data_IF_379864146010
#
_entry.id   IF_379864146010
#
_cell.length_a   1.000
_cell.length_b   1.000
_cell.length_c   1.000
_cell.angle_alpha   90.00
_cell.angle_beta   90.00
_cell.angle_gamma   90.00
#
_symmetry.space_group_name_H-M   'P 1'
#
loop_
_entity.id
_entity.type
_entity.pdbx_description
1 polymer ?
#
# COMPACT_ATOMS: atom_id res chain seq x y z
N UNK A 1 22.55 33.63 -35.40
CA UNK A 1 22.45 32.85 -33.98
C UNK A 1 21.08 32.65 -33.19
N UNK A 2 20.12 32.85 -34.24
CA UNK A 2 18.61 32.58 -33.24
C UNK A 2 18.38 31.78 -33.58
N UNK A 3 18.70 31.03 -35.16
CA UNK A 3 18.33 29.54 -35.06
C UNK A 3 18.44 28.45 -34.37
N UNK A 4 19.40 28.25 -33.90
CA UNK A 4 20.61 27.54 -32.83
C UNK A 4 20.05 27.97 -32.02
N UNK A 5 19.84 28.57 -30.73
CA UNK A 5 18.83 28.50 -29.64
C UNK A 5 16.82 28.66 -29.43
N UNK A 6 17.06 28.90 -31.21
CA UNK A 6 15.02 28.41 -31.14
C UNK A 6 15.01 26.74 -31.06
N UNK A 7 16.34 26.16 -32.11
CA UNK A 7 16.21 24.60 -31.71
C UNK A 7 16.77 23.86 -31.29
N UNK A 8 17.46 24.44 -29.89
CA UNK A 8 18.22 23.96 -28.76
C UNK A 8 16.71 23.99 -27.62
N UNK A 9 15.65 25.16 -27.58
CA UNK A 9 14.73 25.45 -26.88
C UNK A 9 13.56 24.69 -27.25
N UNK A 10 13.21 24.30 -28.12
CA UNK A 10 12.67 23.12 -28.87
C UNK A 10 12.78 22.03 -28.62
N UNK A 11 13.52 21.62 -29.01
CA UNK A 11 13.92 19.90 -28.21
C UNK A 11 14.41 19.99 -26.57
N UNK A 12 14.53 20.99 -26.10
CA UNK A 12 14.13 20.91 -24.33
C UNK A 12 12.55 20.98 -24.40
N UNK A 13 11.89 21.23 -24.77
CA UNK A 13 10.66 21.38 -24.53
C UNK A 13 9.78 20.17 -25.10
N UNK A 14 10.37 19.64 -26.11
CA UNK A 14 9.96 17.99 -26.57
C UNK A 14 10.25 17.18 -25.40
N UNK A 15 11.38 17.54 -24.96
CA UNK A 15 12.19 16.44 -24.17
C UNK A 15 11.49 16.35 -22.65
N UNK A 16 11.17 17.90 -22.32
CA UNK A 16 10.45 17.64 -20.77
C UNK A 16 8.79 17.45 -21.23
N UNK A 17 8.34 17.64 -22.38
CA UNK A 17 6.73 17.10 -22.72
C UNK A 17 6.79 15.69 -22.40
N UNK A 18 7.98 14.98 -23.33
CA UNK A 18 8.34 13.32 -22.91
C UNK A 18 8.32 13.01 -21.45
N UNK A 19 9.45 13.60 -20.85
CA UNK A 19 9.38 13.43 -19.33
C UNK A 19 7.98 13.23 -18.49
N UNK A 20 7.14 14.45 -18.76
CA UNK A 20 5.93 14.63 -18.01
C UNK A 20 5.09 13.67 -18.66
N UNK A 21 4.87 12.82 -19.64
CA UNK A 21 4.14 12.48 -19.98
C UNK A 21 4.26 10.71 -19.31
N UNK A 22 6.10 10.52 -19.60
CA UNK A 22 6.26 9.48 -18.89
C UNK A 22 5.72 9.09 -17.26
N UNK A 23 6.12 10.00 -16.67
CA UNK A 23 5.49 10.35 -15.52
C UNK A 23 4.22 10.14 -14.65
N UNK A 24 3.35 10.70 -15.60
CA UNK A 24 1.76 10.60 -16.07
C UNK A 24 1.71 9.30 -16.17
N UNK A 25 2.33 8.58 -17.17
CA UNK A 25 1.67 7.62 -17.49
C UNK A 25 1.99 5.99 -16.02
N UNK A 26 3.62 6.47 -15.41
CA UNK A 26 3.78 5.77 -14.52
C UNK A 26 2.83 5.99 -13.11
N UNK A 27 2.22 7.09 -13.17
CA UNK A 27 1.23 7.22 -11.46
C UNK A 27 0.15 6.31 -12.01
N UNK A 28 -0.76 6.53 -13.36
CA UNK A 28 -1.94 6.12 -13.37
C UNK A 28 -1.35 4.34 -13.45
N UNK A 29 -0.79 3.79 -14.15
CA UNK A 29 -0.13 2.03 -13.95
C UNK A 29 0.17 1.77 -12.72
N UNK A 30 0.35 2.59 -11.62
CA UNK A 30 0.93 2.68 -10.26
C UNK A 30 -0.56 2.31 -9.56
N UNK A 31 -1.97 3.63 -9.63
CA UNK A 31 -2.84 3.32 -9.10
C UNK A 31 -3.65 2.47 -9.70
N UNK A 32 -3.53 1.64 -10.80
CA UNK A 32 -4.37 0.55 -11.26
C UNK A 32 -3.88 -1.01 -10.46
N UNK A 33 -2.71 -0.55 -10.81
CA UNK A 33 -2.29 -1.91 -9.99
C UNK A 33 -2.26 -2.31 -8.34
N UNK A 34 -2.09 -1.02 -7.83
CA UNK A 34 -2.54 -0.63 -6.43
C UNK A 34 -3.41 -1.23 -6.00
N UNK A 35 -4.68 -0.39 -6.66
CA UNK A 35 -6.40 -0.24 -6.49
C UNK A 35 -6.62 -2.06 -6.23
N UNK A 36 -6.24 -2.83 -7.14
CA UNK A 36 -6.65 -4.11 -7.25
C UNK A 36 -5.77 -5.29 -5.97
N UNK A 37 -5.02 -4.76 -6.31
CA UNK A 37 -3.80 -5.30 -5.02
C UNK A 37 -4.52 -5.15 -3.21
N UNK A 38 -4.68 -3.74 -3.27
CA UNK A 38 -5.29 -2.99 -2.18
C UNK A 38 -6.64 -3.68 -1.88
N UNK A 39 -7.61 -4.06 -2.78
CA UNK A 39 -8.87 -5.00 -3.18
C UNK A 39 -8.87 -6.12 -2.66
N UNK A 40 -8.31 -6.80 -3.06
CA UNK A 40 -8.02 -8.47 -2.90
C UNK A 40 -7.13 -8.46 -1.60
N UNK A 41 -6.46 -7.84 -1.18
CA UNK A 41 -5.68 -7.97 0.67
C UNK A 41 -6.25 -7.80 1.63
N UNK A 42 -6.97 -6.30 1.11
CA UNK A 42 -8.22 -6.69 2.49
C UNK A 42 -9.50 -7.23 2.59
N UNK A 43 -9.47 -8.04 1.54
CA UNK A 43 -10.86 -9.31 1.74
C UNK A 43 -9.86 -10.63 1.63
N UNK A 44 -8.89 -10.84 1.77
CA UNK A 44 -7.74 -12.01 2.01
C UNK A 44 -8.58 -13.20 2.77
N UNK A 45 -8.69 -12.92 4.41
CA UNK A 45 -8.90 -13.03 5.43
C UNK A 45 -10.51 -13.62 5.23
N UNK A 46 -11.01 -13.14 4.66
CA UNK A 46 -12.73 -13.36 4.41
C UNK A 46 -13.04 -14.40 3.15
N UNK A 47 -12.18 -14.70 2.27
CA UNK A 47 -12.78 -14.69 0.72
C UNK A 47 -12.17 -16.23 0.81
N UNK A 48 -10.87 -16.26 1.60
CA UNK A 48 -9.74 -17.71 1.35
C UNK A 48 -10.03 -18.12 3.03
N UNK A 49 -10.85 -18.11 2.93
CA UNK A 49 -10.91 -19.12 4.80
C UNK A 49 -10.33 -20.49 5.00
N UNK A 50 -10.63 -21.17 4.16
CA UNK A 50 -10.20 -22.62 3.93
C UNK A 50 -8.83 -22.66 4.34
N UNK A 51 -8.18 -23.20 5.53
CA UNK A 51 -7.16 -23.46 6.34
C UNK A 51 -6.07 -22.21 6.24
N UNK A 52 -7.28 -20.98 6.38
CA UNK A 52 -6.52 -19.76 6.00
C UNK A 52 -5.54 -19.20 5.39
N UNK A 53 -5.60 -19.64 4.21
CA UNK A 53 -4.68 -19.93 3.05
C UNK A 53 -4.61 -18.33 2.70
N UNK A 54 -5.80 -17.56 2.27
CA UNK A 54 -5.74 -16.29 2.10
C UNK A 54 -4.64 -15.30 3.36
N UNK A 55 -4.61 -15.60 4.19
CA UNK A 55 -4.20 -14.81 5.52
C UNK A 55 -2.37 -15.27 5.19
N UNK A 56 -2.37 -16.63 4.90
CA UNK A 56 -1.06 -17.27 4.97
C UNK A 56 -0.34 -16.50 3.96
N UNK A 57 -0.99 -16.64 2.62
CA UNK A 57 -0.33 -16.02 1.11
C UNK A 57 -0.30 -14.98 1.18
N UNK A 58 -1.07 -13.81 2.23
CA UNK A 58 -0.21 -12.59 2.32
C UNK A 58 0.76 -12.28 3.23
N UNK A 59 0.89 -12.83 3.94
CA UNK A 59 2.53 -13.38 4.87
C UNK A 59 3.14 -14.01 4.07
N UNK A 60 3.14 -14.79 3.11
CA UNK A 60 4.05 -15.33 2.23
C UNK A 60 4.89 -14.26 1.38
N UNK A 61 3.57 -13.11 0.70
CA UNK A 61 4.19 -12.33 0.13
C UNK A 61 4.71 -11.51 0.63
N UNK A 62 4.44 -10.88 2.18
CA UNK A 62 5.26 -10.10 2.65
C UNK A 62 6.87 -10.48 3.10
N UNK A 63 6.75 -11.74 3.39
CA UNK A 63 8.11 -12.84 3.73
C UNK A 63 8.95 -12.60 2.18
N UNK A 64 8.61 -12.80 1.25
CA UNK A 64 9.07 -13.25 0.06
C UNK A 64 9.57 -11.77 -0.27
N UNK A 65 9.18 -11.02 -0.26
CA UNK A 65 9.46 -9.24 -0.81
C UNK A 65 10.83 -9.16 0.07
N UNK A 66 10.52 -9.33 1.97
CA UNK A 66 11.98 -8.84 2.42
C UNK A 66 13.30 -9.75 1.96
N UNK A 67 12.96 -10.92 1.57
CA UNK A 67 14.11 -11.88 1.26
C UNK A 67 14.59 -11.13 0.17
N UNK A 68 13.76 -10.87 -0.96
CA UNK A 68 14.26 -10.15 -2.27
C UNK A 68 14.87 -9.05 -1.98
N UNK A 69 13.87 -7.74 -1.13
CA UNK A 69 14.49 -6.66 -1.04
C UNK A 69 15.96 -6.89 -0.40
N UNK A 70 16.40 -7.85 0.66
CA UNK A 70 17.73 -7.39 0.97
C UNK A 70 18.67 -8.62 0.22
N UNK A 71 18.53 -9.15 -0.90
CA UNK A 71 19.42 -10.43 -1.69
C UNK A 71 19.29 -9.62 -2.92
N UNK A 72 18.38 -9.12 -3.93
CA UNK A 72 18.32 -8.84 -4.81
C UNK A 72 18.33 -7.84 -5.73
N UNK A 73 18.01 -6.99 -4.90
CA UNK A 73 17.26 -5.06 -5.44
C UNK A 73 18.25 -4.62 -6.40
N UNK A 74 19.60 -4.55 -5.88
CA UNK A 74 20.65 -3.77 -6.41
C UNK A 74 20.88 -4.57 -7.96
N UNK A 75 20.78 -5.91 -7.86
CA UNK A 75 21.08 -7.03 -8.83
C UNK A 75 20.72 -6.64 -9.70
N UNK A 76 19.12 -6.79 -9.97
CA UNK A 76 17.65 -7.00 -10.85
C UNK A 76 18.44 -5.75 -11.60
N UNK A 77 17.93 -4.47 -11.08
CA UNK A 77 17.37 -3.63 -12.06
C UNK A 77 18.92 -3.10 -12.86
N UNK A 78 20.27 -3.37 -12.48
CA UNK A 78 20.71 -3.10 -13.68
C UNK A 78 21.21 -4.21 -15.07
N UNK A 79 20.47 -5.12 -14.69
CA UNK A 79 20.87 -6.57 -15.83
C UNK A 79 19.49 -6.04 -16.68
N UNK A 80 18.58 -5.81 -16.32
CA UNK A 80 16.93 -6.27 -16.96
C UNK A 80 16.55 -4.75 -17.61
N UNK A 81 16.91 -3.42 -16.67
CA UNK A 81 16.35 -2.32 -17.00
C UNK A 81 15.24 -1.84 -16.35
N UNK A 82 15.19 -0.34 -15.87
CA UNK A 82 13.84 -0.05 -15.27
C UNK A 82 12.70 -0.43 -15.76
N UNK A 83 12.51 -0.45 -17.63
CA UNK A 83 10.98 -0.19 -17.73
C UNK A 83 10.54 -1.95 -17.49
N UNK A 84 11.49 -2.98 -18.16
CA UNK A 84 11.41 -4.46 -17.75
C UNK A 84 11.07 -4.71 -16.55
N UNK A 85 11.57 -4.34 -15.71
CA UNK A 85 11.10 -4.50 -14.40
C UNK A 85 10.21 -3.89 -13.74
N UNK A 86 9.73 -2.86 -13.97
CA UNK A 86 8.18 -2.24 -13.90
C UNK A 86 7.17 -3.18 -14.76
N UNK A 87 7.49 -3.77 -15.78
CA UNK A 87 6.38 -4.56 -16.33
C UNK A 87 5.88 -5.83 -15.76
N UNK A 88 7.48 -6.56 -15.58
CA UNK A 88 7.60 -7.61 -14.92
C UNK A 88 6.46 -7.59 -13.65
N UNK A 89 6.93 -6.33 -12.70
CA UNK A 89 6.25 -6.53 -11.37
C UNK A 89 4.71 -6.33 -11.50
N UNK A 90 4.23 -5.65 -12.46
CA UNK A 90 2.74 -5.73 -12.45
C UNK A 90 2.04 -7.19 -12.98
N UNK A 91 3.03 -7.65 -13.99
CA UNK A 91 1.99 -9.37 -14.21
C UNK A 91 2.08 -9.83 -12.97
N UNK A 92 3.13 -9.93 -11.97
CA UNK A 92 3.26 -10.28 -10.87
C UNK A 92 2.31 -10.26 -9.79
N UNK A 93 1.43 -8.43 -10.03
CA UNK A 93 0.35 -8.20 -8.88
C UNK A 93 -0.90 -9.30 -9.91
N UNK A 94 -0.55 -9.00 -11.51
CA UNK A 94 -2.38 -9.41 -12.06
C UNK A 94 -2.26 -10.80 -11.78
N UNK A 95 -0.96 -11.55 -11.93
CA UNK A 95 -1.21 -13.24 -11.53
C UNK A 95 -1.62 -13.85 -10.23
N UNK A 96 -1.17 -12.90 -9.46
CA UNK A 96 -1.87 -13.07 -7.68
C UNK A 96 -3.25 -12.74 -7.47
N UNK A 97 -3.43 -11.55 -8.41
CA UNK A 97 -5.38 -11.51 -7.90
C UNK A 97 -5.60 -12.40 -9.03
N UNK A 98 -5.46 -12.92 -9.86
CA UNK A 98 -5.85 -14.09 -11.07
C UNK A 98 -6.38 -15.42 -10.27
N UNK A 99 -5.06 -15.64 -9.37
CA UNK A 99 -4.91 -16.59 -8.51
C UNK A 99 -5.92 -16.91 -7.53
N UNK A 100 -6.61 -15.61 -6.91
CA UNK A 100 -8.06 -15.96 -6.51
C UNK A 100 -9.27 -16.25 -6.96
N UNK A 101 -9.03 -16.60 -8.39
CA UNK A 101 -10.10 -17.49 -9.13
C UNK A 101 -10.06 -18.87 -8.56
N UNK A 102 -8.93 -18.85 -7.99
CA UNK A 102 -9.29 -20.46 -7.94
C UNK A 102 -8.06 -20.62 -6.64
N UNK A 103 -8.66 -20.78 -5.14
CA UNK A 103 -7.87 -20.11 -4.38
C UNK A 103 -7.41 -21.98 -3.77
N UNK A 104 -7.11 -22.38 -4.34
CA UNK A 104 -5.59 -23.84 -4.31
C UNK A 104 -4.68 -23.10 -3.48
N UNK A 105 -4.39 -23.75 -1.94
CA UNK A 105 -3.36 -23.39 -1.13
C UNK A 105 -1.33 -23.71 -2.13
N UNK A 106 -1.68 -24.43 -2.90
CA UNK A 106 -0.18 -24.79 -3.88
C UNK A 106 -0.01 -23.28 -4.62
N UNK A 107 -1.52 -22.93 -5.35
CA UNK A 107 -1.54 -22.12 -6.41
C UNK A 107 -1.07 -20.32 -5.60
N UNK A 108 -2.24 -20.50 -4.68
CA UNK A 108 -2.02 -19.54 -4.33
C UNK A 108 -0.27 -19.14 -3.66
N UNK A 109 0.27 -19.89 -2.88
CA UNK A 109 1.58 -20.08 -2.20
C UNK A 109 2.26 -19.32 -3.32
N UNK A 110 2.39 -20.79 -4.66
CA UNK A 110 3.35 -20.08 -5.50
C UNK A 110 3.38 -18.43 -5.89
N UNK A 111 2.27 -18.13 -6.35
CA UNK A 111 1.84 -16.48 -6.74
C UNK A 111 2.21 -16.10 -5.76
N UNK A 112 1.64 -16.30 -4.77
CA UNK A 112 1.95 -15.08 -3.42
C UNK A 112 3.79 -14.57 -3.14
N UNK A 113 4.46 -16.02 -3.32
CA UNK A 113 6.25 -15.76 -3.82
C UNK A 113 6.67 -15.03 -5.06
N UNK A 114 6.07 -15.32 -5.95
CA UNK A 114 6.21 -14.70 -7.15
C UNK A 114 5.89 -12.90 -7.12
N UNK A 115 4.75 -13.18 -6.93
CA UNK A 115 4.29 -11.48 -6.59
C UNK A 115 4.64 -11.12 -5.73
N UNK A 116 5.59 -11.56 -4.60
CA UNK A 116 6.03 -11.00 -3.21
C UNK A 116 7.73 -10.16 -3.89
N UNK A 117 8.64 -11.14 -4.47
CA UNK A 117 9.34 -11.08 -5.27
C UNK A 117 9.48 -9.98 -6.25
N UNK A 118 8.73 -9.82 -7.32
CA UNK A 118 8.68 -8.84 -8.78
C UNK A 118 8.02 -7.73 -7.83
N UNK A 119 7.36 -7.53 -7.01
CA UNK A 119 6.69 -6.81 -6.12
C UNK A 119 7.52 -5.76 -5.91
N UNK A 120 8.82 -6.45 -4.93
CA UNK A 120 9.76 -5.89 -4.88
C UNK A 120 10.88 -5.09 -5.63
N UNK A 121 11.43 -5.99 -6.34
CA UNK A 121 11.85 -5.53 -7.43
C UNK A 121 10.99 -4.18 -8.23
N UNK A 122 9.84 -4.18 -8.35
CA UNK A 122 9.18 -3.11 -9.02
C UNK A 122 9.12 -1.62 -8.37
N UNK A 123 9.21 -1.80 -7.06
CA UNK A 123 9.61 -1.21 -6.22
C UNK A 123 10.55 0.13 -6.02
N UNK A 124 11.99 -0.80 -6.30
CA UNK A 124 12.73 -0.31 -6.34
C UNK A 124 13.37 0.45 -7.96
N UNK A 125 12.26 -0.24 -8.26
CA UNK A 125 13.07 0.23 -10.15
C UNK A 125 12.28 1.72 -10.43
N UNK A 126 10.45 1.78 -9.67
CA UNK A 126 9.59 2.79 -9.64
C UNK A 126 10.27 3.92 -9.17
N UNK A 127 10.91 3.94 -7.91
CA UNK A 127 11.76 4.76 -7.37
C UNK A 127 12.77 5.62 -7.79
N UNK A 128 13.40 4.30 -8.91
CA UNK A 128 14.55 5.01 -9.36
C UNK A 128 14.53 5.44 -10.76
N UNK A 129 13.18 5.34 -10.85
CA UNK A 129 12.54 6.17 -12.80
C UNK A 129 11.98 7.26 -12.25
N UNK A 130 11.36 7.50 -11.42
CA UNK A 130 10.86 8.67 -10.65
C UNK A 130 12.20 9.68 -10.35
N UNK A 131 12.69 9.03 -9.84
CA UNK A 131 14.29 10.22 -9.47
C UNK A 131 15.26 10.33 -11.23
N UNK A 132 15.52 9.58 -11.85
CA UNK A 132 15.74 9.57 -12.88
C UNK A 132 15.11 10.65 -14.25
N UNK A 133 13.59 10.74 -13.95
CA UNK A 133 12.65 11.84 -14.28
C UNK A 133 12.32 13.07 -13.97
N UNK A 134 13.11 13.07 -12.60
CA UNK A 134 12.84 14.44 -11.32
C UNK A 134 14.34 15.50 -12.08
N UNK A 135 15.47 14.69 -12.25
CA UNK A 135 16.77 15.08 -12.22
C UNK A 135 16.50 15.54 -13.68
N UNK A 136 15.96 14.72 -14.74
CA UNK A 136 16.56 15.25 -16.39
C UNK A 136 15.62 16.63 -16.22
N UNK A 137 14.55 17.18 -15.55
CA UNK A 137 14.10 18.44 -15.60
C UNK A 137 14.82 18.59 -14.54
N UNK A 138 15.67 18.63 -13.66
CA UNK A 138 15.86 19.44 -12.65
C UNK A 138 17.40 20.70 -13.70
N UNK A 139 17.67 21.52 -13.11
CA UNK A 139 18.44 22.37 -13.11
C UNK A 139 19.24 22.68 -11.81
N UNK A 140 20.82 22.50 -11.87
CA UNK A 140 21.96 22.21 -11.10
C UNK A 140 21.72 22.44 -9.97
N UNK A 141 20.58 23.61 -9.67
CA UNK A 141 20.72 24.13 -8.07
C UNK A 141 19.24 23.56 -7.56
N UNK A 142 18.60 22.89 -8.25
CA UNK A 142 17.05 22.86 -8.20
C UNK A 142 16.72 21.45 -7.71
N UNK A 143 17.49 19.89 -8.41
CA UNK A 143 17.40 19.10 -8.36
C UNK A 143 17.07 18.41 -7.04
N UNK A 144 17.14 18.50 -5.77
CA UNK A 144 16.56 17.76 -4.18
C UNK A 144 14.86 18.67 -4.18
N UNK A 145 15.08 19.83 -4.47
CA UNK A 145 13.55 20.25 -5.10
C UNK A 145 12.65 19.80 -5.46
N UNK A 146 13.15 19.50 -6.86
CA UNK A 146 12.26 18.63 -7.97
C UNK A 146 12.14 17.40 -7.51
N UNK A 147 13.15 16.13 -7.38
CA UNK A 147 13.20 15.42 -6.58
C UNK A 147 12.05 14.97 -6.10
N UNK A 148 12.00 15.65 -4.56
CA UNK A 148 11.15 15.75 -3.59
C UNK A 148 9.94 16.01 -4.31
N UNK A 149 9.26 17.00 -5.18
CA UNK A 149 8.14 17.36 -5.65
C UNK A 149 7.79 16.30 -6.44
N UNK A 150 8.38 15.64 -7.28
CA UNK A 150 8.02 14.34 -7.78
C UNK A 150 7.49 12.97 -7.50
N UNK A 151 8.70 12.81 -6.32
CA UNK A 151 8.10 11.82 -5.11
C UNK A 151 6.69 11.86 -4.39
N UNK A 152 6.66 13.27 -3.95
CA UNK A 152 5.42 13.53 -3.14
C UNK A 152 4.28 13.33 -4.17
N UNK A 153 4.27 14.00 -5.38
CA UNK A 153 3.13 13.75 -6.24
C UNK A 153 2.66 12.54 -6.82
N UNK A 154 3.89 11.17 -6.70
CA UNK A 154 3.92 9.79 -7.24
C UNK A 154 3.09 9.33 -6.14
N UNK A 155 3.70 9.29 -4.86
CA UNK A 155 3.06 8.69 -3.53
C UNK A 155 2.13 9.54 -2.88
N UNK A 156 1.55 10.70 -3.65
CA UNK A 156 0.36 11.29 -3.10
C UNK A 156 -0.96 10.07 -4.26
N UNK A 157 -0.40 9.92 -5.41
CA UNK A 157 -1.14 8.81 -6.67
C UNK A 157 -1.01 7.34 -6.00
N UNK A 158 -0.52 6.73 -5.77
CA UNK A 158 -0.06 5.88 -4.55
C UNK A 158 -1.28 5.44 -3.58
N UNK A 159 -0.84 6.36 -2.97
CA UNK A 159 -1.89 6.51 -1.85
C UNK A 159 -3.54 6.95 -2.04
N UNK A 160 -3.60 7.41 -3.00
CA UNK A 160 -5.14 7.56 -3.58
C UNK A 160 -5.59 6.25 -4.18
N UNK A 161 -5.00 4.90 -4.32
CA UNK A 161 -5.40 3.66 -4.88
C UNK A 161 -5.91 2.75 -3.49
N UNK A 162 -5.56 3.32 -2.27
CA UNK A 162 -5.89 2.46 -1.22
C UNK A 162 -7.48 3.37 -0.86
N UNK A 163 -7.84 4.59 -1.42
CA UNK A 163 -9.10 4.52 -1.28
C UNK A 163 -10.03 3.93 -2.30
N UNK A 164 -9.57 3.74 -3.75
CA UNK A 164 -10.68 3.03 -4.53
C UNK A 164 -10.68 1.66 -4.28
N UNK A 165 -9.67 0.68 -3.95
CA UNK A 165 -9.48 -0.76 -3.87
C UNK A 165 -10.09 -1.26 -2.50
N UNK A 166 -10.17 -0.45 -1.25
CA UNK A 166 -11.11 -0.65 -0.84
C UNK A 166 -12.51 0.11 -0.22
N UNK A 167 -12.82 1.03 -1.07
CA UNK A 167 -13.96 1.35 -1.63
C UNK A 167 -14.75 -0.16 -1.82
N UNK A 168 -14.26 -0.43 -3.52
CA UNK A 168 -14.58 -1.09 -4.25
C UNK A 168 -14.99 -2.39 -2.99
N UNK A 169 -14.18 -2.95 -2.06
CA UNK A 169 -14.26 -4.29 -1.11
C UNK A 169 -15.49 -3.84 0.30
N UNK A 170 -15.91 -2.72 0.31
CA UNK A 170 -16.57 -2.22 0.95
C UNK A 170 -17.80 -2.07 0.48
N UNK A 171 -18.21 -1.98 -0.84
CA UNK A 171 -19.06 -2.05 -1.57
C UNK A 171 -20.00 -3.32 -1.29
N UNK A 172 -19.08 -4.05 -2.21
CA UNK A 172 -19.11 -5.57 -2.33
C UNK A 172 -19.39 -6.17 -0.95
N UNK A 173 -19.13 -5.80 0.29
CA UNK A 173 -19.38 -6.37 1.51
C UNK A 173 -20.90 -6.12 2.11
N UNK A 174 -21.05 -4.48 1.85
CA UNK A 174 -22.51 -3.93 2.29
C UNK A 174 -23.62 -4.80 2.15
N UNK A 175 -23.53 -5.49 0.68
CA UNK A 175 -24.45 -6.83 0.70
C UNK A 175 -24.85 -7.40 1.72
N UNK A 176 -23.73 -8.11 2.52
CA UNK A 176 -24.12 -9.20 3.64
C UNK A 176 -25.73 -8.66 4.28
N UNK A 177 -26.22 -9.53 5.12
CA UNK A 177 -27.49 -9.26 6.22
C UNK A 177 -26.43 -9.66 7.27
N UNK A 178 -26.57 -8.53 7.82
CA UNK A 178 -26.16 -9.04 9.35
C UNK A 178 -26.41 -10.07 10.35
N UNK A 179 -25.90 -10.54 10.65
CA UNK A 179 -25.90 -11.79 11.58
C UNK A 179 -26.08 -11.51 13.01
N UNK A 180 -27.23 -11.50 13.26
CA UNK A 180 -27.42 -11.29 14.48
C UNK A 180 -26.97 -12.28 15.40
N UNK A 181 -26.72 -11.67 16.71
CA UNK A 181 -26.16 -12.60 18.18
C UNK A 181 -24.71 -13.52 17.81
N UNK A 182 -24.17 -12.79 17.75
CA UNK A 182 -22.57 -12.93 18.63
C UNK A 182 -21.90 -12.17 19.49
N UNK A 183 -21.98 -12.98 20.63
CA UNK A 183 -21.34 -12.58 21.98
C UNK A 183 -19.76 -12.48 21.65
N UNK A 184 -19.16 -11.78 21.35
CA UNK A 184 -17.91 -11.92 21.27
C UNK A 184 -17.11 -10.97 22.76
N UNK A 185 -17.24 -12.07 23.22
CA UNK A 185 -16.25 -11.84 24.56
C UNK A 185 -15.09 -11.20 25.08
N UNK A 186 -14.15 -11.81 24.07
CA UNK A 186 -12.92 -11.81 23.62
C UNK A 186 -12.60 -11.35 22.57
N UNK A 187 -11.86 -10.28 22.08
CA UNK A 187 -11.19 -10.37 20.34
C UNK A 187 -9.45 -9.67 21.02
N UNK A 188 -8.71 -9.95 20.28
CA UNK A 188 -7.23 -9.47 20.03
C UNK A 188 -6.22 -10.17 20.69
N UNK A 189 -5.35 -8.87 21.43
CA UNK A 189 -3.76 -9.76 21.60
C UNK A 189 -3.88 -11.02 22.29
N UNK A 190 -4.73 -11.47 22.87
CA UNK A 190 -4.64 -12.68 23.80
C UNK A 190 -5.97 -13.89 23.67
N UNK A 191 -6.02 -13.19 21.84
CA UNK A 191 -6.86 -14.41 21.58
C UNK A 191 -6.37 -15.66 21.66
N UNK A 192 -6.79 -16.65 22.37
CA UNK A 192 -6.54 -18.41 22.81
C UNK A 192 -7.66 -18.26 21.69
N UNK A 193 -7.44 -19.67 20.80
CA UNK A 193 -8.37 -19.93 19.75
C UNK A 193 -9.69 -20.03 20.15
N UNK A 194 -10.68 -19.28 20.11
CA UNK A 194 -12.02 -19.74 20.23
C UNK A 194 -12.74 -20.17 18.77
N UNK A 195 -12.77 -21.01 18.39
CA UNK A 195 -13.20 -22.19 17.77
C UNK A 195 -14.96 -20.76 17.25
N UNK A 196 -14.74 -19.80 16.36
CA UNK A 196 -15.60 -19.79 15.63
C UNK A 196 -16.99 -20.40 14.88
N UNK A 197 -18.14 -20.98 15.96
CA UNK A 197 -19.31 -21.80 15.51
C UNK A 197 -20.13 -20.90 14.72
N UNK A 198 -19.29 -21.27 13.22
CA UNK A 198 -20.55 -20.69 12.38
C UNK A 198 -20.74 -21.78 12.47
N UNK A 199 -22.87 -21.93 12.75
CA UNK A 199 -23.37 -23.15 12.18
C UNK A 199 -23.67 -22.93 10.81
N UNK A 200 -22.89 -23.84 9.96
CA UNK A 200 -23.61 -23.96 8.17
C UNK A 200 -24.95 -24.98 8.14
N UNK A 201 -25.69 -24.93 7.65
CA UNK A 201 -26.91 -25.92 7.10
C UNK A 201 -26.19 -27.61 7.08
N UNK A 202 -25.69 -27.78 7.32
CA UNK A 202 -24.50 -29.26 6.59
C UNK A 202 -23.60 -29.57 7.69
N UNK A 203 -23.71 -29.21 9.42
CA UNK A 203 -23.11 -29.47 10.58
C UNK A 203 -21.55 -29.34 10.16
N UNK A 204 -20.56 -28.65 9.90
CA UNK A 204 -19.19 -28.67 9.93
C UNK A 204 -18.66 -27.65 10.05
N UNK A 205 -17.56 -27.11 10.94
CA UNK A 205 -17.26 -26.31 11.92
C UNK A 205 -16.09 -25.68 11.30
N UNK A 206 -16.10 -24.04 10.73
CA UNK A 206 -15.50 -23.41 9.90
C UNK A 206 -14.02 -22.38 11.10
N UNK A 207 -13.32 -22.85 11.53
CA UNK A 207 -12.63 -22.04 12.06
C UNK A 207 -11.83 -20.89 11.20
N UNK A 208 -12.15 -20.25 11.70
CA UNK A 208 -11.58 -18.75 11.37
C UNK A 208 -11.39 -17.44 12.33
N UNK A 209 -9.95 -17.58 12.03
CA UNK A 209 -9.00 -16.45 12.96
C UNK A 209 -9.56 -15.04 12.33
N UNK A 210 -10.71 -14.37 12.89
CA UNK A 210 -10.50 -12.71 12.81
C UNK A 210 -9.95 -12.04 12.93
N UNK A 211 -9.76 -11.12 12.28
CA UNK A 211 -8.97 -9.90 12.70
C UNK A 211 -9.67 -9.04 14.04
N UNK A 212 -8.62 -8.26 14.56
CA UNK A 212 -9.44 -6.94 15.78
C UNK A 212 -10.74 -6.46 15.11
N UNK A 213 -10.61 -6.05 14.01
CA UNK A 213 -11.47 -5.55 13.75
C UNK A 213 -12.43 -5.83 12.87
N UNK A 214 -12.49 -6.89 12.51
CA UNK A 214 -13.49 -8.04 11.78
C UNK A 214 -14.25 -8.45 12.82
N UNK A 215 -13.87 -9.36 14.01
CA UNK A 215 -14.38 -9.50 15.36
C UNK A 215 -15.30 -8.59 15.83
N UNK A 216 -15.04 -7.41 15.66
CA UNK A 216 -15.69 -5.97 16.79
C UNK A 216 -16.60 -5.69 15.95
N UNK A 217 -16.59 -5.30 15.28
CA UNK A 217 -17.65 -4.53 14.10
C UNK A 217 -17.92 -5.17 12.95
N UNK A 218 -17.30 -6.39 12.36
CA UNK A 218 -17.15 -7.15 11.12
C UNK A 218 -16.42 -6.75 9.85
N UNK A 219 -16.69 -7.61 9.12
CA UNK A 219 -15.57 -7.29 7.68
C UNK A 219 -16.01 -6.01 7.22
N UNK A 220 -17.52 -5.85 6.55
CA UNK A 220 -17.84 -4.83 6.27
C UNK A 220 -17.21 -3.39 6.43
N UNK A 221 -16.82 -3.23 7.94
CA UNK A 221 -16.26 -1.85 8.00
C UNK A 221 -14.63 -2.38 7.86
N UNK A 222 -13.84 -3.15 7.77
CA UNK A 222 -12.71 -3.35 7.47
C UNK A 222 -12.27 -2.47 5.96
N UNK A 223 -13.12 -2.29 4.84
CA UNK A 223 -13.01 -1.27 3.94
C UNK A 223 -13.11 0.11 4.19
N UNK A 224 -14.02 0.54 5.02
CA UNK A 224 -14.60 1.60 5.75
C UNK A 224 -13.27 2.36 5.62
N UNK A 225 -12.60 1.50 7.00
CA UNK A 225 -11.34 1.92 7.80
C UNK A 225 -10.39 2.47 7.22
N UNK A 226 -9.87 1.08 6.34
CA UNK A 226 -8.86 1.46 5.19
C UNK A 226 -8.72 2.66 4.10
N UNK A 227 -10.54 3.16 3.68
CA UNK A 227 -10.54 4.53 2.80
C UNK A 227 -10.35 5.75 3.92
N UNK A 228 -10.36 5.42 5.00
CA UNK A 228 -10.71 6.69 6.04
C UNK A 228 -8.79 6.98 5.76
N UNK A 229 -8.21 5.84 6.15
CA UNK A 229 -6.39 5.70 6.20
C UNK A 229 -5.85 6.33 4.97
N UNK A 230 -6.42 6.21 3.52
CA UNK A 230 -6.10 5.94 2.35
C UNK A 230 -6.61 7.46 1.99
N UNK A 231 -7.76 8.19 2.67
CA UNK A 231 -7.63 9.77 2.28
C UNK A 231 -6.78 10.60 3.43
N UNK A 232 -6.68 10.28 4.92
CA UNK A 232 -6.13 11.01 5.39
C UNK A 232 -4.00 10.83 5.03
N UNK A 233 -3.97 9.67 4.55
CA UNK A 233 -2.73 9.10 4.12
C UNK A 233 -2.59 10.33 2.69
N UNK A 234 -3.48 10.68 1.66
CA UNK A 234 -3.26 11.31 0.50
C UNK A 234 -3.25 13.10 1.15
N UNK A 235 -3.79 13.37 2.09
CA UNK A 235 -3.66 14.25 2.72
C UNK A 235 -3.02 15.16 3.48
N UNK A 236 -2.00 13.86 4.25
CA UNK A 236 -0.79 14.30 4.32
C UNK A 236 0.14 14.18 4.20
N UNK A 237 0.70 13.35 2.56
CA UNK A 237 1.45 13.69 1.34
C UNK A 237 1.58 14.95 0.62
N UNK A 238 0.05 15.00 0.60
CA UNK A 238 -0.24 16.73 -0.30
C UNK A 238 0.44 17.74 0.97
N UNK A 239 0.14 17.64 1.85
CA UNK A 239 0.85 18.62 2.65
C UNK A 239 2.37 19.08 3.11
N UNK A 240 3.10 17.45 2.82
CA UNK A 240 4.59 17.31 2.55
C UNK A 240 4.60 17.41 1.54
N UNK A 241 4.39 17.06 0.01
CA UNK A 241 4.75 18.09 -0.95
C UNK A 241 4.69 19.55 -1.01
N UNK A 242 3.71 19.88 -0.54
CA UNK A 242 3.96 21.65 -0.99
C UNK A 242 5.14 22.40 0.34
N UNK A 243 5.20 21.10 1.77
CA UNK A 243 6.04 21.98 2.54
C UNK A 243 7.41 21.46 2.75
N UNK A 244 7.80 20.89 1.15
CA UNK A 244 9.09 20.51 0.89
C UNK A 244 10.39 21.35 0.79
N UNK A 245 9.76 22.87 0.63
CA UNK A 245 10.36 23.72 0.66
C UNK A 245 11.19 24.21 1.35
N UNK A 246 10.57 24.06 2.87
CA UNK A 246 10.63 24.16 4.38
C UNK A 246 12.41 23.29 4.83
N UNK A 247 13.58 23.38 4.50
CA UNK A 247 14.24 22.55 5.07
C UNK A 247 14.21 22.08 6.33
N UNK A 248 13.56 22.86 7.78
CA UNK A 248 13.88 22.74 9.03
C UNK A 248 12.44 22.25 9.54
N UNK A 249 11.45 21.99 8.50
CA UNK A 249 10.24 21.05 8.32
C UNK A 249 9.97 19.23 8.45
N UNK A 250 11.56 19.22 8.07
CA UNK A 250 11.81 17.69 7.25
C UNK A 250 12.02 17.07 8.79
N UNK A 251 12.80 17.46 9.58
CA UNK A 251 13.29 17.22 10.81
C UNK A 251 12.29 16.22 12.21
N UNK A 252 11.60 17.62 12.17
CA UNK A 252 9.81 17.91 13.52
C UNK A 252 9.18 16.62 12.70
N UNK A 253 8.80 16.41 10.94
CA UNK A 253 7.93 15.44 10.79
C UNK A 253 8.21 14.43 10.58
N UNK A 254 9.66 13.71 11.11
CA UNK A 254 10.05 12.33 11.17
C UNK A 254 10.05 11.79 12.58
N UNK A 255 10.41 12.82 13.48
CA UNK A 255 10.16 13.21 14.94
C UNK A 255 8.17 12.75 15.12
N UNK A 256 7.72 13.53 14.70
CA UNK A 256 6.43 13.55 15.16
C UNK A 256 5.65 12.11 14.23
N UNK A 257 6.20 11.69 13.49
CA UNK A 257 5.90 10.25 12.71
C UNK A 257 6.20 9.30 13.40
N UNK A 258 7.76 9.21 14.03
CA UNK A 258 8.40 8.37 14.71
C UNK A 258 7.28 8.29 16.33
N UNK A 259 7.05 9.38 16.79
CA UNK A 259 6.32 9.16 17.96
C UNK A 259 4.86 8.51 17.82
N UNK A 260 3.97 9.29 16.64
CA UNK A 260 3.05 8.31 16.42
C UNK A 260 3.35 6.69 16.28
N UNK A 261 3.85 6.45 15.38
CA UNK A 261 4.07 4.97 15.10
C UNK A 261 4.28 4.30 16.37
N UNK A 262 5.19 4.69 16.92
CA UNK A 262 5.45 3.99 18.40
C UNK A 262 4.04 4.05 19.63
N UNK A 263 3.10 5.55 19.64
CA UNK A 263 2.15 5.10 20.20
C UNK A 263 1.05 4.53 20.08
N UNK A 264 1.03 4.36 18.38
CA UNK A 264 0.11 3.23 18.15
C UNK A 264 0.68 1.51 18.11
N UNK A 265 1.49 1.29 18.31
CA UNK A 265 2.14 0.04 18.71
C UNK A 265 1.99 -0.13 19.86
N UNK A 266 2.12 0.62 20.85
CA UNK A 266 2.10 0.40 22.76
C UNK A 266 0.48 0.36 22.54
N UNK A 267 -0.39 1.29 22.29
CA UNK A 267 -1.63 1.42 22.21
C UNK A 267 -2.10 -0.31 21.89
N UNK A 268 -1.83 -0.87 20.53
CA UNK A 268 -2.16 -1.87 19.69
C UNK A 268 -1.55 -3.33 21.23
N UNK A 269 -0.68 -2.63 21.51
CA UNK A 269 -0.07 -3.98 22.77
C UNK A 269 -0.95 -3.78 23.84
N UNK A 270 -1.32 -2.83 24.46
CA UNK A 270 -1.68 -3.09 25.59
C UNK A 270 -3.51 -2.85 25.50
N UNK A 271 -4.14 -1.88 24.62
CA UNK A 271 -5.79 -2.32 24.13
C UNK A 271 -6.35 -3.47 23.90
N UNK A 272 -7.45 -3.69 24.49
CA UNK A 272 -7.92 -5.06 24.72
C UNK A 272 -9.43 -4.39 24.15
N UNK A 273 -9.90 -4.86 22.64
CA UNK A 273 -10.60 -4.18 21.79
C UNK A 273 -12.06 -5.27 22.73
N UNK A 274 -12.70 -3.72 23.06
CA UNK A 274 -14.29 -3.61 23.44
C UNK A 274 -15.22 -3.50 22.81
N UNK A 275 -16.28 -3.79 22.43
CA UNK A 275 -17.39 -3.22 21.61
C UNK A 275 -18.28 -2.00 21.94
N UNK A 276 -17.76 -1.21 23.41
CA UNK A 276 -18.16 0.49 23.48
C UNK A 276 -16.92 1.15 23.19
N UNK A 277 -15.81 0.38 22.58
CA UNK A 277 -14.78 1.41 22.26
C UNK A 277 -14.33 0.91 20.91
N UNK A 278 -15.65 0.84 20.17
CA UNK A 278 -15.17 1.02 18.46
C UNK A 278 -14.46 2.05 17.85
N UNK A 279 -14.86 3.19 18.11
CA UNK A 279 -13.66 4.71 18.11
C UNK A 279 -12.44 4.23 17.69
N UNK A 280 -12.19 3.25 18.40
CA UNK A 280 -10.38 3.23 18.81
C UNK A 280 -9.83 2.54 17.62
N UNK A 281 -10.92 1.50 17.13
CA UNK A 281 -10.29 1.01 15.54
C UNK A 281 -10.29 2.25 14.60
N UNK A 282 -10.96 3.49 14.64
CA UNK A 282 -10.92 4.26 13.70
C UNK A 282 -9.81 5.42 13.81
N UNK A 283 -9.30 5.73 14.92
CA UNK A 283 -8.40 6.60 15.54
C UNK A 283 -7.15 5.80 15.08
N UNK A 284 -6.53 4.37 15.34
CA UNK A 284 -5.43 3.90 15.13
C UNK A 284 -5.05 3.92 13.70
N UNK A 285 -5.74 3.61 12.59
CA UNK A 285 -5.61 3.63 11.19
C UNK A 285 -5.26 5.40 11.14
N UNK A 286 -6.43 6.06 10.98
CA UNK A 286 -5.71 7.85 11.44
C UNK A 286 -4.73 8.05 11.45
N UNK A 287 -3.93 7.43 12.55
CA UNK A 287 -2.78 8.01 13.50
C UNK A 287 -1.83 7.42 12.40
N UNK A 288 -1.83 6.29 12.17
CA UNK A 288 -0.81 5.59 11.09
C UNK A 288 -0.43 6.10 10.10
N UNK A 289 -1.80 5.98 9.45
CA UNK A 289 -2.32 7.00 7.82
C UNK A 289 -1.07 8.32 7.79
N UNK A 290 -0.99 9.34 9.18
CA UNK A 290 -0.63 10.79 9.27
C UNK A 290 0.84 10.33 9.28
N UNK A 291 1.66 9.37 10.02
CA UNK A 291 3.07 8.95 10.18
C UNK A 291 3.53 8.23 8.89
N UNK A 292 2.66 7.70 7.79
CA UNK A 292 2.87 7.00 6.47
C UNK A 292 3.09 8.17 5.76
N UNK A 293 2.09 9.11 5.76
CA UNK A 293 2.13 10.22 4.55
C UNK A 293 3.17 10.93 4.41
N UNK A 294 3.62 11.32 6.24
CA UNK A 294 4.66 11.84 6.14
C UNK A 294 5.80 11.69 6.26
N UNK A 295 6.21 10.49 5.87
CA UNK A 295 7.48 9.41 6.19
C UNK A 295 7.73 8.98 4.30
N UNK A 296 7.27 8.24 4.09
CA UNK A 296 7.56 7.87 2.51
C UNK A 296 8.12 8.95 1.67
N UNK A 297 7.00 10.14 1.16
CA UNK A 297 7.66 11.07 0.51
C UNK A 297 8.79 11.57 0.40
N UNK A 298 9.48 12.06 2.36
CA UNK A 298 10.75 12.16 2.45
C UNK A 298 11.98 11.24 2.47
N UNK A 299 11.69 9.88 2.98
CA UNK A 299 12.67 8.86 2.73
C UNK A 299 12.95 8.75 1.42
N UNK A 300 11.94 8.78 0.70
CA UNK A 300 12.65 8.88 -1.04
C UNK A 300 12.96 9.29 -1.74
N UNK A 301 12.89 10.60 -1.18
CA UNK A 301 13.24 12.16 -2.01
C UNK A 301 14.68 12.46 -1.20
N UNK A 302 15.20 11.53 -0.34
CA UNK A 302 16.58 11.85 -0.57
C UNK A 302 17.52 10.55 -0.93
N UNK A 303 17.02 10.10 -1.69
CA UNK A 303 18.14 9.18 -2.69
C UNK A 303 18.08 9.68 -3.92
#
# INVERSE_FOLDING_TARGET
>A
MSAKVQHKSANKRDKIGGTKLNFGMICFAYICAFTSLQAVTSLQSSINTDKDVGLNSVAITYGASLVTCLLFTTSLGYIFGYKWSIIGGQFGILLYVASNMYPKQWLMYSTAIISGSLRACMSMAQNSYVAILANDESENDDAEIKTRKYFGIFFTAYQSAQIWGNLISYLVLRSTPKSTNTNFTQCGANYLTSEHQIQDDNHQFISQKTSFTTCTIGVQYVGLIMTIYGITATISSIVVTYTVKFKYSQRICFIIAALLSYTIFTVMLVWKPTVSQTYVLFILPFLSSISDGLTEPFITGLT
#
